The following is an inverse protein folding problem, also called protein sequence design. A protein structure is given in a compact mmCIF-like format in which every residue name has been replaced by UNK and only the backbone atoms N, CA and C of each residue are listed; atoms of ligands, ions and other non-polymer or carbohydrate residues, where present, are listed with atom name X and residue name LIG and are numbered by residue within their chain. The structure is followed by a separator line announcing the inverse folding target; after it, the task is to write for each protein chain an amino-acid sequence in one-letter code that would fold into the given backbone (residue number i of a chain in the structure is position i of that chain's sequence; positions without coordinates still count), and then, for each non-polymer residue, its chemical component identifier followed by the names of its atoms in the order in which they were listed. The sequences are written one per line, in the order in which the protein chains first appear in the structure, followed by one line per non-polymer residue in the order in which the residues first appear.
data_IF_033004559617
#
_entry.id   IF_033004559617
#
_cell.length_a   1.000
_cell.length_b   1.000
_cell.length_c   1.000
_cell.angle_alpha   90.00
_cell.angle_beta   90.00
_cell.angle_gamma   90.00
#
_symmetry.space_group_name_H-M   'P 1'
#
loop_
_entity.id
_entity.type
_entity.pdbx_description
1 polymer ?
#
# COMPACT_ATOMS: atom_id res chain seq x y z
N UNK A 1 -5.82 -16.30 19.81
CA UNK A 1 -4.39 -16.25 19.10
C UNK A 1 -4.27 -14.70 19.26
N UNK A 2 -2.74 -14.22 19.62
CA UNK A 2 -2.51 -13.16 18.90
C UNK A 2 -2.79 -12.61 17.93
N UNK A 3 -3.57 -11.96 17.67
CA UNK A 3 -4.10 -10.87 16.41
C UNK A 3 -3.50 -10.13 16.14
N UNK A 4 -2.49 -10.48 15.15
CA UNK A 4 -1.47 -9.92 14.22
C UNK A 4 -1.57 -10.37 12.95
N UNK A 5 -1.05 -9.70 11.80
CA UNK A 5 -1.32 -10.17 10.77
C UNK A 5 0.23 -11.27 10.04
N UNK A 6 0.48 -12.00 11.37
CA UNK A 6 2.01 -13.04 11.01
C UNK A 6 0.70 -13.58 11.32
N UNK A 7 0.13 -14.01 11.81
CA UNK A 7 -1.10 -14.97 12.55
C UNK A 7 -2.31 -15.44 11.49
N UNK A 8 -2.33 -14.59 10.63
CA UNK A 8 -3.50 -14.45 9.84
C UNK A 8 -4.47 -16.23 9.46
N UNK A 9 -3.21 -16.67 8.74
CA UNK A 9 -3.73 -18.32 8.48
C UNK A 9 -4.25 -18.85 9.57
N UNK A 10 -3.77 -18.79 10.47
CA UNK A 10 -3.99 -20.14 12.03
C UNK A 10 -5.21 -19.04 12.55
N UNK A 11 -5.93 -18.07 12.44
CA UNK A 11 -6.86 -17.67 12.79
C UNK A 11 -8.54 -18.38 12.63
N UNK A 12 -9.05 -18.47 13.44
CA UNK A 12 -10.82 -18.95 12.95
C UNK A 12 -11.01 -17.82 11.71
N UNK A 13 -12.17 -18.23 11.43
CA UNK A 13 -13.21 -16.88 10.46
C UNK A 13 -13.41 -15.95 11.59
N UNK A 14 -13.78 -16.37 12.88
CA UNK A 14 -14.15 -15.67 13.91
C UNK A 14 -13.47 -14.22 14.38
N UNK A 15 -11.81 -14.76 14.72
CA UNK A 15 -10.84 -13.91 14.76
C UNK A 15 -10.85 -13.39 13.81
N UNK A 16 -10.70 -14.01 12.52
CA UNK A 16 -10.20 -12.69 11.48
C UNK A 16 -11.16 -11.88 11.17
N UNK A 17 -12.71 -12.43 11.56
CA UNK A 17 -13.04 -10.68 11.22
C UNK A 17 -13.00 -9.98 12.63
N UNK A 18 -12.73 -10.27 13.62
CA UNK A 18 -12.26 -9.45 14.40
C UNK A 18 -11.07 -8.55 14.21
N UNK A 19 -9.74 -9.05 13.42
CA UNK A 19 -9.05 -8.64 13.53
C UNK A 19 -9.24 -7.54 12.15
N UNK A 20 -9.84 -7.60 11.32
CA UNK A 20 -10.09 -6.67 9.96
C UNK A 20 -10.57 -5.26 10.23
N UNK A 21 -12.05 -5.62 11.60
CA UNK A 21 -12.41 -5.07 12.14
C UNK A 21 -11.73 -3.91 12.76
N UNK A 22 -10.49 -4.56 13.59
CA UNK A 22 -9.62 -3.67 14.55
C UNK A 22 -8.54 -3.00 13.63
N UNK A 23 -8.20 -3.51 12.55
CA UNK A 23 -6.96 -3.92 11.45
C UNK A 23 -7.87 -1.68 10.45
N UNK A 24 -9.06 -2.03 10.16
CA UNK A 24 -9.65 -0.75 9.79
C UNK A 24 -9.06 0.20 10.63
N UNK A 25 -10.23 0.39 11.84
CA UNK A 25 -9.87 1.56 12.59
C UNK A 25 -8.38 1.71 12.75
N UNK A 26 -7.08 1.50 12.79
CA UNK A 26 -6.02 1.66 12.96
C UNK A 26 -5.65 2.03 11.53
N UNK A 27 -6.00 1.31 10.29
CA UNK A 27 -5.54 2.44 9.09
C UNK A 27 -6.39 3.85 9.27
N UNK A 28 -7.55 3.97 9.34
CA UNK A 28 -7.80 5.85 9.75
C UNK A 28 -7.16 6.13 10.08
N UNK A 29 -6.64 5.73 11.37
CA UNK A 29 -5.81 6.66 12.09
C UNK A 29 -3.97 6.56 11.79
N UNK A 30 -3.92 5.87 10.62
CA UNK A 30 -2.38 6.05 9.89
C UNK A 30 -2.12 7.23 9.50
N UNK A 31 -0.99 7.71 10.08
CA UNK A 31 -0.44 8.71 9.70
C UNK A 31 0.77 9.16 8.68
N UNK A 32 0.55 8.37 7.97
CA UNK A 32 1.85 7.89 6.86
C UNK A 32 2.88 7.75 7.01
N UNK A 33 3.95 7.66 8.36
CA UNK A 33 4.84 8.24 8.80
C UNK A 33 5.77 7.19 8.67
N UNK A 34 5.33 5.90 7.82
CA UNK A 34 5.56 4.78 7.40
C UNK A 34 6.71 5.44 6.00
N UNK A 35 5.01 5.51 5.11
CA UNK A 35 5.44 6.47 3.54
C UNK A 35 6.54 7.08 3.67
N UNK A 36 6.37 7.75 4.35
CA UNK A 36 7.57 9.42 4.70
C UNK A 36 9.03 8.76 4.91
N UNK A 37 9.02 7.83 6.25
CA UNK A 37 10.37 7.47 6.24
C UNK A 37 10.91 6.63 5.09
N UNK A 38 10.21 5.95 4.07
CA UNK A 38 10.70 5.62 3.10
C UNK A 38 10.84 6.35 2.15
N UNK A 39 10.19 7.28 1.80
CA UNK A 39 10.57 8.57 1.03
C UNK A 39 12.05 9.29 1.88
N UNK A 40 11.74 9.42 2.30
CA UNK A 40 13.36 10.26 3.27
C UNK A 40 14.40 9.46 3.12
N UNK A 41 14.24 8.10 3.48
CA UNK A 41 15.44 7.11 2.83
C UNK A 41 15.69 6.85 1.65
N UNK A 42 15.06 7.46 0.72
CA UNK A 42 15.50 7.51 -0.75
C UNK A 42 15.07 6.41 -1.98
N UNK A 43 14.24 5.66 -0.97
CA UNK A 43 13.47 4.96 -1.54
C UNK A 43 11.65 4.83 -1.63
N UNK A 44 11.18 4.57 -3.24
CA UNK A 44 10.04 5.09 -4.07
C UNK A 44 8.93 4.23 -2.91
N UNK A 45 7.58 4.59 -2.74
CA UNK A 45 6.33 4.09 -2.43
C UNK A 45 5.48 3.46 -3.27
N UNK A 46 5.03 2.82 -3.42
CA UNK A 46 4.05 2.01 -4.22
C UNK A 46 2.63 2.20 -4.01
N UNK A 47 1.10 2.62 -4.32
CA UNK A 47 0.05 2.46 -3.62
C UNK A 47 -1.08 3.22 -4.31
N UNK A 48 -2.32 3.08 -3.96
CA UNK A 48 -3.43 3.07 -5.05
C UNK A 48 -4.61 4.31 -4.75
N UNK A 49 -4.59 5.24 -5.35
CA UNK A 49 -5.71 5.92 -5.17
C UNK A 49 -7.19 5.58 -5.52
N UNK A 50 -8.46 6.45 -5.27
CA UNK A 50 -9.84 5.54 -5.29
C UNK A 50 -9.65 6.20 -7.04
N UNK A 51 -9.06 6.97 -7.50
CA UNK A 51 -9.05 7.12 -8.98
C UNK A 51 -8.06 7.00 -10.08
N UNK A 52 -6.99 5.74 -9.33
CA UNK A 52 -6.06 4.64 -9.77
C UNK A 52 -6.88 3.85 -10.46
N UNK A 53 -5.92 3.85 -11.92
CA UNK A 53 -7.01 2.94 -12.97
C UNK A 53 -6.60 1.67 -13.11
N UNK A 54 -7.99 1.12 -12.78
CA UNK A 54 -7.57 -0.61 -12.43
C UNK A 54 -6.05 -1.09 -13.39
N UNK A 55 -5.66 -1.99 -12.86
CA UNK A 55 -4.51 -3.33 -12.78
C UNK A 55 -3.10 -2.29 -13.01
N UNK A 56 -3.47 -0.53 -12.33
CA UNK A 56 -2.22 0.55 -12.37
C UNK A 56 -1.89 0.74 -11.18
N UNK A 57 -0.68 0.85 -10.39
CA UNK A 57 -0.05 1.15 -9.55
C UNK A 57 0.28 2.59 -9.22
N UNK A 58 0.34 3.92 -8.05
CA UNK A 58 1.04 5.23 -8.00
C UNK A 58 2.70 4.09 -7.43
N UNK A 59 3.94 4.54 -8.16
CA UNK A 59 4.85 4.94 -7.76
C UNK A 59 5.87 6.20 -7.25
N UNK A 60 5.69 6.44 -6.17
CA UNK A 60 6.22 7.98 -6.12
C UNK A 60 7.38 7.84 -5.41
N UNK A 61 8.13 8.42 -5.99
CA UNK A 61 9.38 8.70 -5.75
C UNK A 61 9.96 9.71 -4.94
N UNK A 62 11.03 9.76 -4.07
CA UNK A 62 11.56 10.66 -2.97
C UNK A 62 11.62 12.01 -3.54
N UNK A 63 11.60 12.48 -4.79
CA UNK A 63 11.46 13.66 -5.00
C UNK A 63 10.14 14.31 -5.69
N UNK A 64 8.67 13.55 -5.09
CA UNK A 64 7.72 13.71 -5.81
C UNK A 64 7.45 13.73 -6.96
N UNK A 65 8.14 13.07 -7.80
CA UNK A 65 7.55 12.40 -9.26
C UNK A 65 6.67 11.40 -9.12
N UNK A 66 5.45 11.20 -9.91
CA UNK A 66 4.75 10.05 -9.63
C UNK A 66 4.33 9.56 -11.13
N UNK A 67 4.73 8.12 -11.03
CA UNK A 67 4.65 7.17 -11.92
C UNK A 67 3.25 5.93 -12.08
N UNK A 68 2.65 5.83 -12.95
CA UNK A 68 1.90 4.84 -13.10
C UNK A 68 2.76 3.20 -13.69
N UNK A 69 2.82 2.41 -12.90
CA UNK A 69 3.20 1.32 -13.30
C UNK A 69 2.34 0.17 -12.61
N UNK A 70 2.78 -1.07 -13.56
CA UNK A 70 1.88 -2.46 -13.53
C UNK A 70 3.00 -3.54 -13.26
N UNK A 71 2.27 -4.59 -12.24
CA UNK A 71 3.73 -5.64 -12.20
C UNK A 71 2.80 -6.97 -13.60
N UNK A 72 3.92 -7.52 -14.27
CA UNK A 72 3.50 -8.92 -14.75
C UNK A 72 4.35 -9.59 -14.47
N UNK A 73 4.17 -10.96 -14.26
CA UNK A 73 4.83 -11.73 -13.59
C UNK A 73 5.80 -11.48 -12.78
N UNK A 74 5.32 -10.53 -11.86
CA UNK A 74 6.62 -9.98 -10.90
C UNK A 74 7.14 -8.65 -11.22
N UNK A 75 7.47 -8.53 -12.51
CA UNK A 75 8.08 -7.83 -13.53
C UNK A 75 7.33 -6.42 -12.64
N UNK A 76 8.02 -5.34 -12.78
CA UNK A 76 8.06 -3.83 -12.74
C UNK A 76 7.88 -3.13 -14.23
N UNK A 77 6.38 -2.60 -14.51
CA UNK A 77 6.67 -2.19 -15.99
C UNK A 77 6.41 -0.71 -15.78
N UNK A 78 7.16 0.13 -16.27
CA UNK A 78 6.53 1.71 -16.42
C UNK A 78 5.52 1.97 -17.12
N UNK A 79 4.25 2.58 -16.94
CA UNK A 79 3.26 2.56 -17.84
C UNK A 79 2.99 4.83 -18.48
N UNK A 80 3.93 5.44 -17.32
CA UNK A 80 3.84 6.42 -17.59
C UNK A 80 4.02 7.74 -16.45
N UNK A 81 4.24 9.11 -16.08
CA UNK A 81 4.26 9.82 -15.73
C UNK A 81 2.54 10.07 -15.17
N UNK A 82 2.47 10.31 -13.89
CA UNK A 82 0.91 10.43 -13.55
C UNK A 82 0.84 11.78 -13.70
N UNK A 83 -0.60 12.91 -14.01
CA UNK A 83 -0.27 14.14 -13.64
C UNK A 83 -0.53 14.44 -12.06
N UNK A 84 -0.09 15.52 -11.64
CA UNK A 84 0.31 16.11 -10.27
C UNK A 84 -1.21 16.01 -10.31
N UNK A 85 -2.26 15.78 -8.88
CA UNK A 85 -3.01 16.10 -8.25
C UNK A 85 -3.07 17.44 -8.09
#
# INVERSE_FOLDING_TARGET
MEMKLENLEAMTDVEEKVFWRMFDVRIVRDDGAAARAHLQAGRPVYYREDNTPPGLIIKEFPDGRRQFVRFVDGVEQTVGDTAAA
#
